data_IF_967646483067
#
_entry.id   IF_967646483067
#
_cell.length_a   1.000
_cell.length_b   1.000
_cell.length_c   1.000
_cell.angle_alpha   90.00
_cell.angle_beta   90.00
_cell.angle_gamma   90.00
#
_symmetry.space_group_name_H-M   'P 1'
#
loop_
_entity.id
_entity.type
_entity.pdbx_description
1 polymer ?
#
# COMPACT_ATOMS: atom_id res chain seq x y z
N UNK A 1 -19.96 -18.95 18.69
CA UNK A 1 -19.79 -18.70 17.04
C UNK A 1 -19.04 -17.60 16.33
N UNK A 2 -18.07 -17.69 16.29
CA UNK A 2 -17.27 -16.50 16.32
C UNK A 2 -18.06 -15.12 15.15
N UNK A 3 -17.22 -14.07 14.77
CA UNK A 3 -17.86 -12.99 14.26
C UNK A 3 -17.46 -12.91 12.80
N UNK A 4 -16.59 -14.43 12.09
CA UNK A 4 -16.02 -14.24 11.08
C UNK A 4 -16.91 -15.31 10.17
N UNK A 5 -17.94 -16.18 11.14
CA UNK A 5 -18.73 -17.11 10.73
C UNK A 5 -19.91 -16.47 10.06
N UNK A 6 -20.35 -15.47 11.10
CA UNK A 6 -21.48 -14.71 10.69
C UNK A 6 -21.43 -13.55 9.39
N UNK A 7 -20.05 -12.83 9.53
CA UNK A 7 -19.79 -12.41 8.08
C UNK A 7 -19.91 -13.31 6.55
N UNK A 8 -19.12 -14.27 6.62
CA UNK A 8 -19.24 -15.21 5.93
C UNK A 8 -20.35 -15.48 5.25
N UNK A 9 -21.18 -15.92 6.52
CA UNK A 9 -22.54 -17.05 6.07
C UNK A 9 -24.00 -15.67 5.15
N UNK A 10 -23.40 -14.65 6.12
CA UNK A 10 -24.14 -12.79 4.96
C UNK A 10 -23.63 -12.60 3.80
N UNK A 11 -22.62 -12.94 3.69
CA UNK A 11 -21.56 -12.77 2.13
C UNK A 11 -22.20 -13.96 1.13
N UNK A 12 -22.17 -15.06 1.71
CA UNK A 12 -22.38 -16.27 0.70
C UNK A 12 -23.77 -16.14 0.54
N UNK A 13 -24.91 -15.52 1.66
CA UNK A 13 -26.70 -15.46 1.09
C UNK A 13 -27.08 -14.32 0.40
N UNK A 14 -26.30 -13.00 0.19
CA UNK A 14 -26.46 -12.67 -0.86
C UNK A 14 -25.29 -12.63 -1.65
N UNK A 15 -24.36 -13.29 -2.04
CA UNK A 15 -23.71 -13.06 -3.26
C UNK A 15 -24.64 -13.59 -4.57
N UNK A 16 -25.46 -14.28 -4.82
CA UNK A 16 -25.89 -14.37 -5.89
C UNK A 16 -26.79 -13.36 -6.85
N UNK A 17 -26.51 -12.34 -5.80
CA UNK A 17 -27.07 -11.15 -6.62
C UNK A 17 -26.05 -9.96 -6.91
N UNK A 18 -24.93 -10.30 -6.91
CA UNK A 18 -23.63 -9.35 -7.33
C UNK A 18 -22.54 -10.08 -8.38
N UNK A 19 -21.88 -9.18 -8.64
CA UNK A 19 -20.86 -9.67 -9.63
C UNK A 19 -19.52 -10.14 -9.17
N UNK A 20 -19.22 -9.56 -7.89
CA UNK A 20 -18.08 -9.24 -7.38
C UNK A 20 -18.51 -8.49 -5.62
N UNK A 21 -17.68 -9.05 -5.07
CA UNK A 21 -17.49 -8.84 -3.33
C UNK A 21 -16.62 -7.75 -2.89
N UNK A 22 -16.37 -7.00 -2.43
CA UNK A 22 -15.14 -5.98 -1.65
C UNK A 22 -15.66 -5.83 -0.39
N UNK A 23 -14.35 -6.04 0.30
CA UNK A 23 -14.67 -6.36 1.72
C UNK A 23 -13.89 -5.22 2.07
N UNK A 24 -14.51 -4.53 3.34
CA UNK A 24 -13.77 -3.31 4.17
C UNK A 24 -14.06 -3.57 5.56
N UNK A 25 -13.43 -2.71 6.47
CA UNK A 25 -13.11 -2.63 7.96
C UNK A 25 -13.39 -4.09 8.66
N UNK A 26 -12.80 -5.20 8.07
CA UNK A 26 -12.50 -6.19 8.24
C UNK A 26 -11.19 -6.30 9.48
N UNK A 27 -10.81 -6.22 10.85
CA UNK A 27 -9.77 -6.17 11.32
C UNK A 27 -8.96 -7.68 11.01
N UNK A 28 -7.46 -7.45 11.23
CA UNK A 28 -6.80 -8.82 11.15
C UNK A 28 -6.88 -9.40 13.09
N UNK A 29 -6.97 -10.46 13.22
CA UNK A 29 -6.34 -11.64 11.84
C UNK A 29 -7.68 -11.87 11.37
N UNK A 30 -9.21 -11.95 11.52
CA UNK A 30 -10.11 -12.07 11.10
C UNK A 30 -10.16 -12.15 9.40
N UNK A 31 -9.87 -11.29 8.63
CA UNK A 31 -9.78 -10.81 7.49
C UNK A 31 -9.44 -11.63 6.61
N UNK A 32 -8.14 -12.19 7.07
CA UNK A 32 -7.12 -12.97 6.41
C UNK A 32 -8.36 -14.31 6.29
N UNK A 33 -9.18 -14.98 6.94
CA UNK A 33 -9.45 -15.83 7.19
C UNK A 33 -11.20 -15.95 6.60
N UNK A 34 -12.22 -14.80 6.89
CA UNK A 34 -12.89 -14.55 5.82
C UNK A 34 -12.76 -14.35 4.72
N UNK A 35 -11.83 -13.84 3.86
CA UNK A 35 -10.99 -13.73 2.63
C UNK A 35 -11.37 -14.96 1.77
N UNK A 36 -10.13 -15.38 2.21
CA UNK A 36 -9.64 -16.97 1.71
C UNK A 36 -10.76 -17.55 1.84
N UNK A 37 -11.53 -17.79 2.42
CA UNK A 37 -12.97 -18.62 2.73
C UNK A 37 -13.99 -18.01 1.19
N UNK A 38 -14.55 -16.92 1.55
CA UNK A 38 -15.09 -16.52 0.58
C UNK A 38 -14.62 -16.90 -0.91
N UNK A 39 -13.29 -16.18 -1.31
CA UNK A 39 -12.35 -16.75 -2.59
C UNK A 39 -12.49 -18.02 -2.92
N UNK A 40 -12.58 -19.07 -1.87
CA UNK A 40 -13.21 -20.96 -2.18
C UNK A 40 -14.40 -20.82 -2.77
N UNK A 41 -14.88 -20.09 -1.66
CA UNK A 41 -16.93 -20.72 -2.10
C UNK A 41 -17.67 -20.06 -2.71
N UNK A 42 -17.21 -18.91 -3.37
CA UNK A 42 -17.85 -18.45 -4.43
C UNK A 42 -17.24 -18.29 -5.87
N UNK A 43 -18.18 -17.90 -7.00
CA UNK A 43 -17.53 -18.06 -7.71
C UNK A 43 -17.48 -16.70 -8.34
N UNK A 44 -17.55 -15.53 -7.93
CA UNK A 44 -17.24 -14.16 -8.36
C UNK A 44 -16.07 -13.57 -7.45
N UNK A 45 -15.03 -12.56 -8.25
CA UNK A 45 -13.95 -12.02 -7.44
C UNK A 45 -14.53 -11.18 -5.90
N UNK A 46 -13.85 -11.79 -5.29
CA UNK A 46 -13.91 -11.37 -3.87
C UNK A 46 -12.41 -10.58 -3.37
N UNK A 47 -12.37 -9.47 -3.13
CA UNK A 47 -11.21 -8.38 -2.53
C UNK A 47 -11.38 -7.89 -1.17
N UNK A 48 -10.67 -7.75 -0.21
CA UNK A 48 -10.44 -6.99 0.56
C UNK A 48 -9.98 -5.69 0.81
N UNK A 49 -10.69 -4.90 0.63
CA UNK A 49 -9.94 -2.87 0.02
C UNK A 49 -8.42 -2.71 0.85
N UNK A 50 -9.12 -3.14 2.34
CA UNK A 50 -7.87 -2.66 3.03
C UNK A 50 -6.37 -2.98 2.94
N UNK A 51 -6.73 -4.67 3.01
CA UNK A 51 -5.28 -5.39 2.53
C UNK A 51 -5.05 -4.51 1.47
N UNK A 52 -5.95 -4.99 -0.06
CA UNK A 52 -5.13 -5.19 -1.10
C UNK A 52 -5.02 -4.17 -2.00
N UNK A 53 -6.10 -2.88 -1.70
CA UNK A 53 -6.47 -1.89 -2.04
C UNK A 53 -5.05 -0.76 -1.74
N UNK A 54 -4.81 -0.88 -0.65
CA UNK A 54 -3.60 0.01 0.24
C UNK A 54 -2.28 -0.58 -0.76
N UNK A 55 -2.29 -2.31 -0.89
CA UNK A 55 -1.15 -2.95 -1.32
C UNK A 55 -0.88 -2.22 -2.40
N UNK A 56 -1.48 -1.93 -3.55
CA UNK A 56 -1.37 -1.93 -5.18
C UNK A 56 -1.10 -0.45 -4.60
N UNK A 57 -1.80 0.33 -4.14
CA UNK A 57 -1.67 1.96 -5.04
C UNK A 57 -0.27 2.54 -3.96
N UNK A 58 -0.30 1.73 -2.79
CA UNK A 58 1.21 1.65 -2.12
C UNK A 58 2.24 1.18 -3.32
N UNK A 59 1.72 -0.32 -3.66
CA UNK A 59 3.21 -0.39 -4.45
C UNK A 59 3.48 0.67 -5.61
N UNK A 60 2.27 1.08 -6.86
CA UNK A 60 2.25 1.83 -7.51
C UNK A 60 3.30 3.31 -6.75
N UNK A 61 2.74 3.96 -5.76
CA UNK A 61 3.57 5.00 -5.51
C UNK A 61 5.04 4.58 -5.15
N UNK A 62 5.34 3.89 -5.10
CA UNK A 62 6.91 3.03 -4.80
C UNK A 62 7.81 3.00 -6.19
N UNK A 63 7.20 2.34 -6.89
CA UNK A 63 7.74 2.04 -8.00
C UNK A 63 7.98 3.45 -8.45
N UNK A 64 7.39 4.42 -8.68
CA UNK A 64 7.66 5.97 -8.83
C UNK A 64 8.34 6.21 -8.17
N UNK A 65 7.79 5.93 -6.83
CA UNK A 65 9.35 7.48 -6.34
C UNK A 65 10.35 6.74 -5.93
N UNK A 66 10.75 5.24 -6.15
CA UNK A 66 12.06 4.57 -6.34
C UNK A 66 12.65 5.19 -7.88
N UNK A 67 11.66 5.33 -8.56
CA UNK A 67 12.24 6.16 -10.18
C UNK A 67 12.96 7.57 -10.05
N UNK A 68 12.31 7.96 -9.34
CA UNK A 68 12.09 9.37 -9.33
C UNK A 68 13.79 9.78 -7.81
N UNK A 69 14.12 8.89 -7.18
CA UNK A 69 14.99 8.55 -6.15
C UNK A 69 16.14 8.04 -7.10
N UNK A 70 15.87 7.38 -8.21
CA UNK A 70 16.78 6.80 -8.68
C UNK A 70 17.58 5.69 -8.07
N UNK A 71 16.66 4.97 -7.61
CA UNK A 71 16.91 3.34 -6.89
C UNK A 71 15.77 2.56 -7.66
N UNK A 72 16.74 1.39 -7.13
CA UNK A 72 16.39 0.14 -7.41
C UNK A 72 15.65 -0.55 -6.29
N UNK A 73 14.26 -1.43 -6.93
CA UNK A 73 13.67 -2.10 -5.57
C UNK A 73 14.44 -3.11 -4.76
N UNK A 74 14.83 -4.01 -5.70
CA UNK A 74 15.92 -4.85 -5.09
C UNK A 74 17.49 -4.17 -4.26
N UNK A 75 17.50 -3.29 -4.06
CA UNK A 75 18.69 -2.50 -3.28
C UNK A 75 18.04 -2.32 -2.49
N UNK A 76 16.91 -1.58 -2.21
CA UNK A 76 16.41 -0.20 -1.35
C UNK A 76 16.25 -1.12 0.21
N UNK A 77 16.54 -0.53 1.39
CA UNK A 77 16.82 -1.04 2.46
C UNK A 77 14.87 -0.53 2.95
N UNK A 78 14.30 -1.38 3.58
CA UNK A 78 12.55 -0.96 3.25
C UNK A 78 12.53 -1.04 4.91
N UNK A 79 11.86 0.09 6.27
CA UNK A 79 11.06 -0.27 7.22
C UNK A 79 9.84 -0.27 7.24
N UNK A 80 9.06 -1.52 7.59
CA UNK A 80 7.96 -0.80 7.63
C UNK A 80 7.26 -1.28 9.29
N UNK A 81 6.57 0.54 9.71
CA UNK A 81 5.79 0.20 11.15
C UNK A 81 4.20 -0.01 11.11
N UNK A 82 4.10 -1.15 11.59
CA UNK A 82 3.14 -1.52 11.37
C UNK A 82 3.07 -3.36 11.16
N UNK A 83 2.29 -3.93 11.58
CA UNK A 83 1.99 -5.34 11.12
C UNK A 83 0.85 -5.93 11.52
N UNK A 84 -0.26 -5.33 10.89
CA UNK A 84 -1.85 -5.71 10.45
C UNK A 84 -1.73 -6.10 8.73
N UNK A 85 -2.96 -6.06 8.70
CA UNK A 85 -3.44 -6.59 7.64
C UNK A 85 -2.76 -5.63 6.02
N UNK A 86 -2.81 -5.01 6.48
CA UNK A 86 -2.55 -3.74 5.12
C UNK A 86 -1.28 -3.98 5.19
N UNK A 87 -0.33 -3.68 6.22
CA UNK A 87 0.94 -4.13 6.14
C UNK A 87 1.82 -4.90 5.86
N UNK A 88 1.40 -6.38 6.03
CA UNK A 88 1.42 -7.60 5.83
C UNK A 88 1.53 -7.50 4.07
N UNK A 89 0.31 -7.33 3.52
CA UNK A 89 0.09 -7.19 2.24
C UNK A 89 0.60 -6.70 1.46
N UNK A 90 1.04 -5.30 1.70
CA UNK A 90 1.64 -4.11 0.95
C UNK A 90 3.03 -5.36 1.05
N UNK A 91 3.55 -5.27 2.12
CA UNK A 91 5.02 -5.70 2.21
C UNK A 91 5.08 -6.96 1.14
N UNK A 92 3.89 -8.37 0.86
CA UNK A 92 4.18 -8.93 0.32
C UNK A 92 3.87 -8.62 -1.12
N UNK A 93 3.37 -7.65 -1.79
CA UNK A 93 3.55 -6.89 -3.05
C UNK A 93 4.26 -6.33 -3.40
N UNK A 94 5.36 -6.04 -2.07
CA UNK A 94 6.59 -5.36 -2.59
C UNK A 94 7.89 -6.29 -2.65
N UNK A 95 7.55 -7.21 -2.37
CA UNK A 95 8.50 -8.62 -2.69
C UNK A 95 8.16 -9.46 -3.78
N UNK A 96 6.80 -9.34 -4.34
CA UNK A 96 6.50 -9.86 -5.64
C UNK A 96 6.79 -8.66 -6.54
N UNK A 97 7.13 -7.29 -6.45
CA UNK A 97 7.41 -6.32 -7.39
C UNK A 97 9.07 -6.28 -7.52
N UNK A 98 10.06 -7.61 -6.34
CA UNK A 98 11.40 -7.53 -6.87
C UNK A 98 12.04 -7.06 -5.23
N UNK A 99 11.02 -6.49 -3.94
CA UNK A 99 12.08 -6.22 -3.09
C UNK A 99 12.46 -7.38 -2.16
N UNK A 100 13.74 -7.31 -1.66
CA UNK A 100 14.28 -8.85 -1.17
C UNK A 100 13.77 -8.63 0.12
N UNK A 101 13.58 -9.65 0.54
CA UNK A 101 13.06 -10.03 1.70
C UNK A 101 13.84 -9.72 3.15
N UNK A 102 15.09 -10.35 3.03
CA UNK A 102 16.49 -9.76 3.74
C UNK A 102 16.71 -8.06 3.83
N UNK A 103 16.11 -7.71 3.08
CA UNK A 103 16.37 -5.88 3.19
C UNK A 103 15.23 -5.26 3.73
N UNK A 104 13.98 -6.03 4.14
CA UNK A 104 13.02 -5.63 4.93
C UNK A 104 12.79 -6.05 6.42
N UNK A 105 12.70 -4.85 7.20
CA UNK A 105 12.29 -4.50 8.74
C UNK A 105 10.87 -4.35 8.96
N UNK A 106 10.65 -5.47 9.58
CA UNK A 106 8.65 -4.89 10.61
C UNK A 106 8.64 -4.90 11.43
N UNK A 107 8.45 -3.97 12.14
CA UNK A 107 8.00 -3.58 13.02
C UNK A 107 6.23 -3.54 13.22
N UNK A 108 6.23 -4.36 15.22
CA UNK A 108 4.76 -3.88 15.50
C UNK A 108 4.96 -3.18 16.92
N UNK A 109 3.32 -3.37 17.73
CA UNK A 109 3.73 -2.47 18.94
C UNK A 109 4.77 -2.95 20.10
N UNK A 110 5.50 -3.97 19.83
CA UNK A 110 6.24 -4.26 20.55
C UNK A 110 7.87 -4.49 20.32
N UNK A 111 7.84 -3.86 18.81
CA UNK A 111 9.10 -3.37 18.30
C UNK A 111 9.74 -4.07 16.96
N UNK A 112 10.71 -4.83 16.65
CA UNK A 112 11.30 -5.18 15.26
C UNK A 112 10.64 -6.63 15.36
N UNK A 113 10.02 -7.08 13.94
CA UNK A 113 9.41 -8.62 14.38
C UNK A 113 11.29 -9.57 14.13
N UNK A 114 11.60 -10.17 14.87
CA UNK A 114 12.65 -10.82 14.75
C UNK A 114 12.46 -12.38 14.70
N UNK A 115 12.74 -13.53 14.76
CA UNK A 115 13.03 -14.65 14.45
C UNK A 115 13.47 -15.45 16.13
N UNK A 116 13.81 -14.52 16.79
CA UNK A 116 14.04 -14.87 18.54
C UNK A 116 12.36 -14.55 19.05
N UNK A 117 11.43 -14.15 18.63
CA UNK A 117 10.10 -13.43 18.96
C UNK A 117 9.76 -15.41 18.97
N UNK A 118 9.00 -15.57 20.14
CA UNK A 118 7.82 -16.45 20.13
C UNK A 118 6.55 -16.26 20.18
N UNK A 119 5.80 -15.03 20.33
CA UNK A 119 4.48 -14.01 20.13
C UNK A 119 3.76 -14.24 18.78
N UNK A 120 4.87 -14.61 17.96
CA UNK A 120 4.33 -14.06 16.16
C UNK A 120 3.50 -15.10 15.62
N UNK A 121 2.54 -14.75 14.86
CA UNK A 121 1.65 -15.44 14.26
C UNK A 121 2.14 -15.92 12.84
N UNK A 122 1.44 -16.35 12.13
CA UNK A 122 2.13 -17.27 10.82
C UNK A 122 2.71 -15.91 9.91
N UNK A 123 1.63 -15.14 9.78
CA UNK A 123 1.74 -13.97 8.70
C UNK A 123 3.00 -12.76 9.32
N UNK A 124 3.11 -12.65 10.32
CA UNK A 124 4.16 -12.03 11.11
C UNK A 124 5.77 -12.81 11.40
N UNK A 125 5.54 -13.89 11.35
CA UNK A 125 6.67 -15.24 11.16
C UNK A 125 7.69 -15.28 9.33
N UNK A 126 6.46 -15.16 8.54
CA UNK A 126 7.17 -14.47 7.55
C UNK A 126 8.55 -13.58 6.87
N UNK A 127 8.01 -12.53 8.09
CA UNK A 127 9.03 -11.17 8.02
C UNK A 127 9.79 -10.85 8.82
N UNK A 128 9.76 -12.42 9.48
CA UNK A 128 11.11 -11.89 10.82
C UNK A 128 12.19 -11.90 10.17
N UNK A 129 12.78 -10.90 10.59
CA UNK A 129 14.53 -10.65 10.79
C UNK A 129 15.15 -11.68 11.61
N UNK A 130 17.03 -12.14 10.54
CA UNK A 130 17.87 -12.73 12.04
C UNK A 130 18.65 -11.59 12.40
N UNK A 131 17.79 -10.16 12.03
CA UNK A 131 19.06 -9.16 12.60
C UNK A 131 18.55 -8.69 14.41
N UNK A 132 19.78 -8.95 14.96
CA UNK A 132 19.73 -9.07 16.76
C UNK A 132 20.01 -7.50 17.13
N UNK A 133 21.16 -6.80 16.29
CA UNK A 133 21.06 -5.54 16.50
C UNK A 133 20.36 -4.31 16.65
N UNK A 134 19.02 -4.48 16.36
CA UNK A 134 18.07 -3.83 15.90
C UNK A 134 16.89 -3.81 16.81
N UNK A 135 16.07 -3.49 17.71
CA UNK A 135 14.80 -3.55 18.65
C UNK A 135 13.47 -2.87 17.88
N UNK A 136 14.11 -1.46 17.96
CA UNK A 136 13.39 -0.12 18.18
C UNK A 136 12.99 0.66 17.04
N UNK A 137 12.09 1.27 16.21
CA UNK A 137 11.98 1.91 14.78
C UNK A 137 13.22 2.92 14.90
N UNK A 138 13.67 3.80 16.06
CA UNK A 138 14.80 4.69 15.60
C UNK A 138 15.79 4.07 15.64
N UNK A 139 16.13 2.51 15.62
CA UNK A 139 17.48 1.77 15.50
C UNK A 139 17.40 1.19 13.85
N UNK A 140 15.88 1.11 13.88
CA UNK A 140 15.88 0.29 12.43
C UNK A 140 15.65 1.54 11.31
N UNK A 141 15.61 2.65 11.56
CA UNK A 141 15.13 3.72 10.08
C UNK A 141 16.32 3.92 10.02
N UNK A 142 17.49 4.14 10.73
CA UNK A 142 19.32 4.60 10.19
C UNK A 142 19.63 3.76 9.12
N UNK A 143 19.64 4.87 8.30
CA UNK A 143 19.91 4.43 6.71
C UNK A 143 19.76 3.81 5.86
N UNK A 144 17.82 3.89 6.01
CA UNK A 144 16.88 2.90 5.70
C UNK A 144 16.69 4.22 4.45
N UNK A 145 16.02 3.48 3.12
CA UNK A 145 15.72 4.11 2.19
C UNK A 145 14.24 4.32 1.97
N UNK A 146 13.04 3.48 2.45
CA UNK A 146 11.88 3.14 2.57
C UNK A 146 10.85 2.92 3.75
N UNK A 147 10.47 3.97 4.17
CA UNK A 147 9.67 3.80 5.61
C UNK A 147 8.16 3.88 4.84
N UNK A 148 7.54 2.92 5.95
CA UNK A 148 5.94 2.48 5.50
C UNK A 148 5.40 2.20 6.63
N UNK A 149 4.57 3.13 6.71
CA UNK A 149 3.95 3.46 8.00
C UNK A 149 2.63 3.31 8.19
N UNK A 150 1.61 2.20 8.90
CA UNK A 150 0.69 1.55 8.82
C UNK A 150 0.32 1.33 10.36
N UNK A 151 0.37 2.14 11.15
CA UNK A 151 0.26 2.26 12.59
C UNK A 151 -0.32 3.01 13.21
N UNK A 152 0.21 4.00 14.08
CA UNK A 152 -0.81 5.06 14.54
C UNK A 152 0.30 6.42 14.74
N UNK A 153 -0.05 7.69 14.20
CA UNK A 153 0.00 8.93 14.20
C UNK A 153 1.58 9.05 15.33
N UNK A 154 2.14 10.40 14.55
CA UNK A 154 3.39 11.11 15.52
C UNK A 154 4.51 9.89 16.35
N UNK A 155 4.94 8.79 14.86
CA UNK A 155 5.99 7.55 15.55
C UNK A 155 6.96 8.17 14.95
N UNK A 156 7.32 8.58 13.81
CA UNK A 156 8.52 9.01 12.91
C UNK A 156 8.70 10.64 13.40
N UNK A 157 9.82 10.62 13.95
CA UNK A 157 10.16 12.14 14.11
C UNK A 157 11.43 12.06 13.19
N UNK A 158 11.05 14.05 13.07
CA UNK A 158 12.37 14.40 12.28
C UNK A 158 13.58 14.01 12.12
N UNK A 159 14.59 13.95 13.35
CA UNK A 159 15.51 13.52 13.58
C UNK A 159 15.50 11.94 13.02
N UNK A 160 14.96 10.66 13.03
CA UNK A 160 14.43 9.61 12.36
C UNK A 160 14.86 9.79 10.88
N UNK A 161 13.79 10.87 10.39
CA UNK A 161 13.61 11.27 8.90
C UNK A 161 15.30 11.84 8.58
N UNK A 162 15.97 12.60 9.24
CA UNK A 162 17.41 12.75 8.86
C UNK A 162 18.31 11.93 9.03
N UNK A 163 18.24 10.79 9.48
CA UNK A 163 18.80 9.45 9.61
C UNK A 163 18.52 8.57 8.85
N UNK A 164 18.06 8.71 7.77
CA UNK A 164 17.61 7.80 6.49
C UNK A 164 18.29 7.70 5.56
N UNK A 165 18.33 7.10 4.49
CA UNK A 165 19.21 7.08 3.91
C UNK A 165 19.12 8.39 2.12
N UNK A 166 19.85 9.00 1.23
CA UNK A 166 19.54 9.81 0.79
C UNK A 166 18.14 9.75 -0.05
N UNK A 167 17.57 11.01 -0.51
CA UNK A 167 16.27 11.05 -1.57
C UNK A 167 15.26 9.47 -0.84
N UNK A 168 14.77 10.16 0.81
CA UNK A 168 14.20 8.86 1.56
C UNK A 168 12.64 9.03 0.99
N UNK A 169 12.19 7.79 0.98
CA UNK A 169 10.91 8.10 0.56
C UNK A 169 9.98 7.63 1.88
N UNK A 170 9.18 8.17 2.36
CA UNK A 170 8.09 8.36 3.33
C UNK A 170 7.03 7.93 3.00
N UNK A 171 6.55 6.77 3.41
CA UNK A 171 4.79 6.36 3.27
C UNK A 171 3.71 6.75 4.11
N UNK A 172 3.58 8.05 4.49
CA UNK A 172 3.15 8.10 6.20
C UNK A 172 1.48 7.85 6.45
N UNK A 173 0.96 6.54 6.30
CA UNK A 173 -0.56 5.88 5.86
C UNK A 173 -1.55 6.00 6.98
N UNK A 174 -0.94 6.94 8.29
CA UNK A 174 -1.88 6.08 9.66
C UNK A 174 -2.99 6.65 9.27
N UNK A 175 -4.02 6.61 10.02
CA UNK A 175 -5.67 7.39 10.24
C UNK A 175 -5.71 7.47 11.38
N UNK A 176 -6.26 8.49 11.51
CA UNK A 176 -6.65 9.96 10.60
C UNK A 176 -4.99 10.94 11.07
N UNK A 177 -4.68 10.55 11.65
CA UNK A 177 -3.09 11.10 12.18
C UNK A 177 -2.01 10.47 11.39
N UNK A 178 -0.71 11.36 10.48
CA UNK A 178 0.49 10.12 9.53
C UNK A 178 1.22 10.07 10.99
N UNK A 179 2.21 9.20 10.51
CA UNK A 179 3.43 8.69 11.20
C UNK A 179 3.87 9.73 11.47
N UNK A 180 4.43 10.75 10.52
CA UNK A 180 4.98 12.11 11.16
C UNK A 180 3.73 12.99 9.40
N UNK A 181 3.77 14.43 10.08
CA UNK A 181 3.32 15.49 8.86
C UNK A 181 4.23 15.69 8.07
N UNK A 182 3.30 16.43 7.03
CA UNK A 182 4.19 16.38 5.65
C UNK A 182 5.16 17.47 5.79
N UNK A 183 5.20 18.40 6.75
CA UNK A 183 5.68 19.75 7.03
C UNK A 183 7.13 18.73 8.10
N UNK A 184 6.24 18.34 8.95
CA UNK A 184 8.01 18.49 9.66
C UNK A 184 8.86 17.00 9.07
N UNK A 185 7.99 16.75 7.80
CA UNK A 185 9.14 15.55 7.39
C UNK A 185 9.69 16.53 5.84
N UNK A 186 9.49 17.91 5.16
CA UNK A 186 9.52 18.72 4.63
C UNK A 186 11.36 19.39 5.16
N UNK A 187 10.46 19.72 6.39
CA UNK A 187 11.43 20.16 7.40
C UNK A 187 12.86 19.66 7.52
N UNK A 188 12.57 17.93 7.76
CA UNK A 188 13.61 17.71 8.22
C UNK A 188 14.70 17.44 7.40
N UNK A 189 14.29 17.17 5.94
CA UNK A 189 14.87 16.40 4.69
C UNK A 189 14.25 17.42 3.57
N UNK A 190 14.64 18.51 2.29
CA UNK A 190 14.39 18.99 1.49
C UNK A 190 14.05 17.93 0.39
N UNK A 191 14.84 17.15 0.56
CA UNK A 191 14.91 15.50 -0.86
C UNK A 191 13.82 14.50 -0.50
N UNK A 192 12.96 14.38 0.66
CA UNK A 192 12.30 13.33 1.13
C UNK A 192 10.72 13.21 0.39
N UNK A 193 10.34 12.10 -0.61
CA UNK A 193 10.06 11.99 -1.32
C UNK A 193 8.53 11.35 -0.22
N UNK A 194 7.57 12.05 -0.77
CA UNK A 194 6.40 11.93 0.72
C UNK A 194 5.15 11.69 0.23
N UNK A 195 4.62 10.87 0.67
CA UNK A 195 3.14 10.08 0.50
C UNK A 195 2.60 10.18 1.73
N UNK A 196 1.19 10.44 1.91
CA UNK A 196 -0.04 10.63 2.52
C UNK A 196 -1.24 9.63 2.38
N UNK A 197 -2.19 9.20 2.91
CA UNK A 197 -3.50 9.24 2.85
C UNK A 197 -4.47 10.51 2.73
N UNK A 198 -3.91 11.36 3.05
CA UNK A 198 -4.88 12.99 2.63
C UNK A 198 -4.78 13.68 1.64
N UNK A 199 -6.11 14.47 1.28
CA UNK A 199 -6.23 14.95 0.05
C UNK A 199 -5.48 16.02 0.11
N UNK A 200 -5.18 16.65 1.09
CA UNK A 200 -4.68 17.93 1.15
C UNK A 200 -3.17 18.27 1.01
N UNK A 201 -2.21 17.16 0.79
CA UNK A 201 -1.33 16.97 0.36
C UNK A 201 -0.88 16.40 -0.88
N UNK A 202 0.80 16.71 -1.54
CA UNK A 202 0.77 15.59 -2.86
C UNK A 202 0.82 14.05 -2.21
N UNK A 203 0.81 13.58 -4.00
CA UNK A 203 1.14 12.16 -3.38
C UNK A 203 0.16 11.59 -2.47
N UNK A 204 -1.39 11.64 -2.79
CA UNK A 204 -2.41 10.99 -2.18
C UNK A 204 -2.31 9.44 -2.35
N UNK A 205 -1.96 8.35 -1.47
CA UNK A 205 -1.99 7.18 -1.42
C UNK A 205 -3.44 6.57 -0.70
N UNK A 206 -4.41 6.55 -2.02
CA UNK A 206 -6.04 6.27 -1.85
C UNK A 206 -6.66 4.60 -2.52
N UNK A 207 -7.11 4.23 -1.80
CA UNK A 207 -7.39 3.48 -2.22
C UNK A 207 -8.72 3.46 -3.53
N UNK A 208 -9.11 4.50 -3.60
CA UNK A 208 -10.40 4.69 -4.48
C UNK A 208 -9.55 5.02 -6.49
N UNK A 209 -7.93 5.14 -6.02
CA UNK A 209 -7.45 5.14 -7.05
C UNK A 209 -7.17 3.53 -8.15
N UNK A 210 -7.79 2.89 -7.74
CA UNK A 210 -7.40 1.36 -7.82
C UNK A 210 -8.50 0.52 -7.59
N UNK A 211 -9.38 0.00 -6.51
CA UNK A 211 -10.54 -0.70 -6.03
C UNK A 211 -11.47 -0.67 -7.15
N UNK A 212 -12.23 0.89 -7.62
CA UNK A 212 -13.45 0.49 -7.91
C UNK A 212 -13.26 0.01 -10.29
N UNK A 213 -11.63 0.30 -10.05
CA UNK A 213 -10.98 0.29 -11.43
C UNK A 213 -10.44 -1.56 -12.12
N UNK A 214 -9.95 -1.58 -10.81
CA UNK A 214 -9.95 -3.29 -10.36
C UNK A 214 -11.09 -4.49 -10.73
N UNK A 215 -11.99 -4.18 -9.79
CA UNK A 215 -13.62 -4.68 -10.00
C UNK A 215 -13.68 -4.67 -11.65
N UNK A 216 -13.85 -3.54 -11.73
CA UNK A 216 -14.03 -2.94 -13.41
C UNK A 216 -13.44 -4.06 -14.70
N UNK A 217 -12.30 -3.93 -14.48
CA UNK A 217 -11.56 -5.27 -15.13
C UNK A 217 -12.02 -6.54 -15.06
N UNK A 218 -11.93 -6.82 -13.38
CA UNK A 218 -12.81 -8.44 -13.47
C UNK A 218 -14.01 -8.33 -14.14
N UNK A 219 -14.63 -7.68 -13.46
CA UNK A 219 -16.34 -7.78 -14.23
C UNK A 219 -16.76 -8.10 -16.22
N UNK A 220 -15.42 -6.93 -16.23
CA UNK A 220 -15.52 -7.00 -17.79
C UNK A 220 -15.23 -8.40 -18.14
N UNK A 221 -14.65 -8.74 -17.90
CA UNK A 221 -13.90 -10.38 -18.26
C UNK A 221 -14.80 -11.40 -17.37
N UNK A 222 -15.60 -11.22 -16.96
CA UNK A 222 -16.40 -12.13 -16.23
C UNK A 222 -14.88 -13.34 -15.03
N UNK A 223 -14.02 -12.66 -14.59
CA UNK A 223 -13.27 -13.02 -13.86
C UNK A 223 -13.26 -13.79 -12.44
N UNK A 224 -13.53 -14.85 -12.05
CA UNK A 224 -13.48 -15.78 -10.93
C UNK A 224 -13.01 -15.18 -9.49
N UNK A 225 -11.98 -14.47 -10.11
CA UNK A 225 -10.85 -14.16 -9.02
C UNK A 225 -10.68 -12.54 -9.37
N UNK A 226 -9.32 -11.76 -8.41
CA UNK A 226 -9.00 -10.83 -8.42
C UNK A 226 -6.82 -11.78 -8.11
N UNK A 227 -6.70 -12.20 -9.12
CA UNK A 227 -5.52 -12.75 -8.80
C UNK A 227 -4.31 -11.57 -8.56
N UNK A 228 -2.91 -12.48 -8.18
CA UNK A 228 -1.57 -11.52 -8.15
C UNK A 228 -1.23 -10.89 -9.43
N UNK A 229 -1.56 -11.77 -10.30
CA UNK A 229 -1.31 -10.90 -12.07
C UNK A 229 -1.78 -9.71 -12.19
N UNK A 230 -3.28 -9.73 -11.75
CA UNK A 230 -4.09 -8.72 -11.93
C UNK A 230 -3.65 -7.10 -11.59
N UNK A 231 -3.74 -7.76 -10.04
CA UNK A 231 -2.58 -6.61 -8.78
C UNK A 231 -1.97 -6.00 -9.50
N UNK A 232 -0.52 -6.86 -9.84
CA UNK A 232 0.69 -6.23 -10.68
C UNK A 232 0.30 -5.50 -11.88
N UNK A 233 -0.96 -5.98 -12.32
CA UNK A 233 -0.95 -5.21 -13.99
C UNK A 233 -1.29 -3.64 -13.37
N UNK A 234 -2.75 -3.74 -12.43
CA UNK A 234 -2.67 -2.37 -11.78
C UNK A 234 -1.81 -1.99 -11.23
N UNK A 235 -0.83 -2.40 -10.43
CA UNK A 235 0.15 -0.99 -9.96
C UNK A 235 0.72 -0.77 -11.01
N UNK A 236 0.98 -1.49 -12.19
CA UNK A 236 1.79 -0.79 -13.31
C UNK A 236 1.30 0.04 -14.27
N UNK A 237 -0.37 -0.29 -14.27
CA UNK A 237 -1.32 0.81 -14.91
C UNK A 237 -1.18 2.25 -14.09
N UNK A 238 -1.83 2.21 -13.08
CA UNK A 238 -1.51 3.31 -12.52
C UNK A 238 -0.06 4.08 -12.04
N UNK A 239 0.93 3.90 -11.86
CA UNK A 239 2.69 3.94 -11.75
C UNK A 239 2.76 4.52 -13.43
N UNK A 240 2.49 4.15 -14.19
CA UNK A 240 2.26 4.42 -15.84
C UNK A 240 1.69 5.99 -15.71
N UNK A 241 0.57 5.78 -15.67
CA UNK A 241 -0.37 7.13 -15.52
C UNK A 241 -0.24 8.13 -15.28
N UNK A 242 0.79 8.12 -14.36
CA UNK A 242 1.75 9.23 -13.48
C UNK A 242 2.58 10.11 -14.28
N UNK A 243 2.99 8.98 -15.11
CA UNK A 243 4.00 9.50 -15.83
C UNK A 243 3.51 10.00 -17.40
N UNK A 244 2.45 10.07 -17.95
CA UNK A 244 1.48 10.70 -18.93
C UNK A 244 1.33 12.25 -18.57
N UNK A 245 1.32 13.12 -19.43
CA UNK A 245 0.78 14.34 -19.83
C UNK A 245 -0.78 14.25 -18.61
N UNK A 246 -0.47 15.65 -17.30
CA UNK A 246 -1.94 15.71 -16.66
C UNK A 246 -2.61 16.23 -17.82
N UNK A 247 -4.07 15.75 -17.50
CA UNK A 247 -5.22 16.53 -18.02
C UNK A 247 -5.98 17.73 -17.24
N UNK A 248 -5.89 18.57 -18.45
CA UNK A 248 -6.44 20.03 -17.46
C UNK A 248 -7.45 19.86 -16.55
N UNK A 249 -8.24 18.80 -16.96
CA UNK A 249 -9.82 19.02 -16.06
C UNK A 249 -9.00 18.39 -14.31
N UNK A 250 -8.25 17.36 -14.47
CA UNK A 250 -7.19 17.35 -12.68
C UNK A 250 -6.77 18.55 -12.55
N UNK A 251 -5.64 19.14 -13.14
CA UNK A 251 -5.34 20.39 -12.58
C UNK A 251 -5.99 21.23 -12.24
N UNK A 252 -7.16 21.36 -12.97
CA UNK A 252 -8.17 22.62 -12.39
C UNK A 252 -9.12 22.03 -10.96
N UNK A 253 -9.01 20.64 -11.14
CA UNK A 253 -9.83 19.90 -9.70
C UNK A 253 -9.04 20.51 -8.29
N UNK A 254 -7.74 20.27 -8.67
CA UNK A 254 -6.49 20.68 -7.48
C UNK A 254 -6.56 22.25 -7.20
N UNK A 255 -7.22 22.71 -8.31
CA UNK A 255 -6.67 24.21 -8.30
C UNK A 255 -4.99 25.04 -8.69
N UNK A 256 -4.03 23.57 -9.48
CA UNK A 256 -2.92 23.86 -10.05
C UNK A 256 -2.74 23.36 -11.37
N UNK A 257 -1.37 24.35 -11.91
CA UNK A 257 -0.71 24.31 -12.89
C UNK A 257 0.27 23.46 -13.29
N UNK A 258 0.13 22.51 -14.24
CA UNK A 258 0.94 21.90 -15.18
C UNK A 258 1.68 20.81 -13.60
N UNK A 259 0.83 20.07 -13.25
CA UNK A 259 1.19 18.72 -12.63
C UNK A 259 1.94 17.88 -13.53
N UNK A 260 3.20 17.27 -13.39
CA UNK A 260 4.08 16.82 -14.30
C UNK A 260 4.75 15.58 -12.88
N UNK A 261 4.82 14.37 -13.48
CA UNK A 261 5.63 13.49 -12.96
C UNK A 261 7.28 13.97 -12.09
N UNK A 262 7.62 13.56 -10.89
CA UNK A 262 8.22 14.08 -10.10
C UNK A 262 8.22 13.69 -8.40
N UNK A 263 8.92 14.82 -7.31
CA UNK A 263 8.68 14.39 -6.37
C UNK A 263 7.29 14.77 -5.58
N UNK A 264 6.50 15.64 -6.49
CA UNK A 264 5.31 15.85 -6.07
C UNK A 264 4.42 15.19 -6.70
N UNK A 265 4.21 14.72 -7.26
CA UNK A 265 3.41 13.77 -8.35
C UNK A 265 4.28 12.86 -8.89
N UNK A 266 4.00 11.70 -7.81
CA UNK A 266 4.74 9.88 -8.67
C UNK A 266 3.49 9.24 -8.42
N UNK A 267 2.00 9.69 -7.78
CA UNK A 267 0.89 9.00 -7.78
C UNK A 267 -0.29 9.76 -8.55
N UNK A 268 -1.16 9.41 -9.92
CA UNK A 268 -2.43 9.75 -9.93
C UNK A 268 -3.55 10.46 -9.22
N UNK A 269 -4.19 11.31 -9.52
CA UNK A 269 -4.82 12.12 -8.54
C UNK A 269 -6.35 10.97 -8.61
N UNK A 270 -7.07 11.06 -7.46
CA UNK A 270 -8.30 10.28 -7.86
C UNK A 270 -9.51 10.61 -8.39
N UNK A 271 -9.48 11.75 -9.17
CA UNK A 271 -10.14 12.39 -10.43
C UNK A 271 -9.84 12.40 -11.38
N UNK A 272 -9.15 11.74 -11.69
CA UNK A 272 -7.98 11.58 -13.26
C UNK A 272 -9.18 10.72 -14.11
N UNK A 273 -10.30 11.14 -14.65
CA UNK A 273 -10.93 10.48 -15.27
C UNK A 273 -10.05 9.10 -16.54
N UNK A 274 -8.94 8.73 -16.25
CA UNK A 274 -8.13 7.70 -17.26
C UNK A 274 -8.22 6.73 -16.63
N UNK A 275 -8.13 6.69 -15.30
CA UNK A 275 -7.56 5.67 -14.32
C UNK A 275 -8.76 4.18 -14.90
N UNK A 276 -10.20 4.95 -15.00
CA UNK A 276 -11.48 3.93 -15.42
C UNK A 276 -10.45 2.83 -16.69
N UNK A 277 -9.98 3.73 -17.84
CA UNK A 277 -9.26 3.08 -18.66
C UNK A 277 -8.13 2.39 -19.08
N UNK A 278 -8.03 2.71 -18.16
CA UNK A 278 -6.08 2.28 -18.20
C UNK A 278 -5.86 1.03 -17.02
N UNK A 279 -6.53 1.50 -16.15
CA UNK A 279 -6.26 0.33 -14.94
C UNK A 279 -7.33 -0.90 -15.38
N UNK A 280 -8.72 -0.49 -15.87
CA UNK A 280 -9.43 -1.70 -15.75
C UNK A 280 -9.18 -2.80 -17.49
N UNK A 281 -8.46 -1.78 -18.53
CA UNK A 281 -8.00 -2.79 -19.88
C UNK A 281 -6.74 -3.26 -18.99
N UNK A 282 -5.56 -2.90 -18.39
CA UNK A 282 -4.91 -3.32 -18.00
C UNK A 282 -4.79 -4.62 -17.00
N UNK A 283 -5.95 -4.63 -16.15
CA UNK A 283 -6.64 -5.54 -15.15
C UNK A 283 -7.07 -6.93 -15.95
N UNK A 284 -8.22 -6.62 -17.31
CA UNK A 284 -8.58 -7.37 -17.85
C UNK A 284 -8.08 -8.19 -18.98
N UNK A 285 -6.57 -7.74 -19.12
CA UNK A 285 -5.84 -8.64 -20.01
C UNK A 285 -4.74 -10.42 -19.91
#
# INVERSE_FOLDING_TARGET
VGSEMCIRDRVKAIAPTFGGINLEDIKAPECFEIERRLKEELDIPVMHDDQHGTAIISSAGLVNALQVAGKKIEDVKIVVNGAGASAVSCTKLYVSLGARLENIVMLDSKGVISKTRTDLNEQKRYFATDRTDIHTLEEAIKGADVFLGLSKGNVLSQDMVRSMAPMPIVFALANPTPEISYEDAMAARPDVLMATGRSDYPNQINNVIGFPYIFRGALDTQAKAINEEMKIAAVHAIANLAKQPVPDVVNAAYHVNNLSFGAEYFIPKPVDPRLITEVSCAVAK
#
